data_IF_503016630958
#
_entry.id   IF_503016630958
#
_cell.length_a   1.000
_cell.length_b   1.000
_cell.length_c   1.000
_cell.angle_alpha   90.00
_cell.angle_beta   90.00
_cell.angle_gamma   90.00
#
_symmetry.space_group_name_H-M   'P 1'
#
loop_
_entity.id
_entity.type
_entity.pdbx_description
1 polymer ?
#
# COMPACT_ATOMS: atom_id res chain seq x y z
N UNK A 1 -15.99 1.27 4.42
CA UNK A 1 -16.45 0.33 4.35
C UNK A 1 -16.30 -0.83 5.20
N UNK A 2 -16.79 -1.98 4.85
CA UNK A 2 -16.33 -3.27 6.01
C UNK A 2 -15.37 -3.72 5.46
N UNK A 3 -14.26 -4.28 6.09
CA UNK A 3 -13.21 -5.32 5.80
C UNK A 3 -13.23 -6.14 6.30
N UNK A 4 -13.25 -7.73 5.86
CA UNK A 4 -13.20 -8.96 6.47
C UNK A 4 -12.23 -9.63 6.17
N UNK A 5 -10.64 -9.96 7.16
CA UNK A 5 -9.51 -10.72 6.83
C UNK A 5 -10.19 -11.84 8.21
N UNK A 6 -9.92 -12.95 7.76
CA UNK A 6 -10.32 -14.39 8.16
C UNK A 6 -11.55 -14.45 9.06
N UNK A 7 -12.72 -13.58 8.47
CA UNK A 7 -14.11 -13.85 9.39
C UNK A 7 -14.01 -12.85 10.33
N UNK A 8 -12.88 -11.99 10.74
CA UNK A 8 -12.80 -10.92 11.73
C UNK A 8 -13.00 -9.83 10.88
N UNK A 9 -14.24 -9.00 11.07
CA UNK A 9 -14.68 -7.67 10.68
C UNK A 9 -13.76 -6.18 10.94
N UNK A 10 -13.47 -5.50 10.06
CA UNK A 10 -12.94 -4.11 10.12
C UNK A 10 -13.09 -3.06 9.63
N UNK A 11 -13.43 -1.96 10.25
CA UNK A 11 -14.01 -0.95 9.54
C UNK A 11 -13.21 -0.07 8.61
N UNK A 12 -12.94 0.61 7.64
CA UNK A 12 -12.25 1.48 7.15
C UNK A 12 -12.53 2.54 6.42
N UNK A 13 -11.98 3.91 7.22
CA UNK A 13 -12.47 5.22 6.44
C UNK A 13 -11.58 5.67 5.69
N UNK A 14 -11.70 5.91 4.41
CA UNK A 14 -10.76 6.39 3.52
C UNK A 14 -11.08 8.16 3.24
N UNK A 15 -9.89 8.98 3.49
CA UNK A 15 -10.46 10.52 3.43
C UNK A 15 -9.49 11.01 2.29
N UNK A 16 -9.97 11.48 1.73
CA UNK A 16 -9.51 12.75 0.71
C UNK A 16 -9.37 14.32 1.14
N UNK A 17 -8.35 14.83 1.40
CA UNK A 17 -8.31 16.35 1.83
C UNK A 17 -6.91 16.99 1.23
N UNK A 18 -7.50 17.65 0.39
CA UNK A 18 -6.75 18.30 -0.79
C UNK A 18 -6.11 17.48 -1.42
N UNK A 19 -5.01 17.21 -1.39
CA UNK A 19 -3.63 15.83 -1.71
C UNK A 19 -3.53 15.01 -0.68
N UNK A 20 -4.05 15.37 0.35
CA UNK A 20 -3.61 13.69 1.79
C UNK A 20 -4.57 13.14 1.22
N UNK A 21 -4.49 11.98 0.84
CA UNK A 21 -5.20 10.39 0.82
C UNK A 21 -4.70 10.01 2.05
N UNK A 22 -5.70 9.50 3.43
CA UNK A 22 -5.84 8.39 4.12
C UNK A 22 -6.59 7.69 4.18
N UNK A 23 -6.60 6.15 4.40
CA UNK A 23 -6.93 4.92 5.18
C UNK A 23 -6.87 4.53 6.13
N UNK A 24 -7.88 4.84 7.04
CA UNK A 24 -7.91 4.02 8.65
C UNK A 24 -8.43 3.18 8.63
N UNK A 25 -7.87 1.82 9.40
CA UNK A 25 -9.19 0.71 9.45
C UNK A 25 -9.09 0.72 10.91
N UNK A 26 -10.11 0.36 11.65
CA UNK A 26 -10.62 0.28 12.71
C UNK A 26 -10.73 -1.21 13.03
N UNK A 27 -10.53 -1.37 14.08
CA UNK A 27 -11.09 -2.63 15.31
C UNK A 27 -12.28 -2.59 15.64
N UNK A 28 -13.18 -3.27 15.52
CA UNK A 28 -14.44 -3.51 15.93
C UNK A 28 -14.73 -2.33 17.10
N UNK A 29 -13.71 -2.65 18.28
CA UNK A 29 -13.65 -1.92 19.13
C UNK A 29 -13.73 -0.43 18.98
N UNK A 30 -13.48 -0.09 18.08
CA UNK A 30 -12.72 1.12 17.71
C UNK A 30 -11.76 1.32 17.87
N UNK A 31 -11.21 1.00 18.24
CA UNK A 31 -9.32 1.14 18.08
C UNK A 31 -8.88 1.18 16.84
N UNK A 32 -7.43 1.86 16.36
CA UNK A 32 -6.95 2.08 15.37
C UNK A 32 -6.17 0.75 15.21
N UNK A 33 -6.26 -0.19 13.58
CA UNK A 33 -5.72 -1.22 13.47
C UNK A 33 -4.59 -1.04 12.44
N UNK A 34 -4.78 0.13 11.45
CA UNK A 34 -3.97 0.17 10.93
C UNK A 34 -4.13 1.85 9.84
N UNK A 35 -3.25 2.29 9.57
CA UNK A 35 -2.99 3.65 9.13
C UNK A 35 -2.65 3.71 7.54
N UNK A 36 -3.06 3.98 6.33
CA UNK A 36 -2.13 4.24 5.28
C UNK A 36 -2.29 5.43 4.85
N UNK A 37 -0.95 6.07 4.58
CA UNK A 37 -0.95 7.91 4.10
C UNK A 37 -0.16 7.67 2.98
N UNK A 38 -0.89 7.80 1.80
CA UNK A 38 -0.26 8.27 0.90
C UNK A 38 0.71 9.40 0.82
N UNK A 39 1.91 9.02 0.22
CA UNK A 39 3.17 9.65 -0.12
C UNK A 39 3.54 9.86 -1.39
N UNK A 40 4.51 10.59 -1.97
CA UNK A 40 5.55 10.47 -2.76
C UNK A 40 6.00 9.87 -3.25
N UNK A 41 6.47 9.16 -4.58
CA UNK A 41 7.51 8.41 -4.76
C UNK A 41 8.79 8.24 -4.05
N UNK A 42 9.15 8.98 -4.42
CA UNK A 42 10.61 9.61 -3.93
C UNK A 42 10.67 9.31 -2.15
N UNK A 43 9.30 9.63 -1.47
CA UNK A 43 9.05 9.80 -0.23
C UNK A 43 9.40 8.10 0.74
N UNK A 44 9.25 6.94 -0.46
CA UNK A 44 10.05 5.51 -0.12
C UNK A 44 11.40 5.65 0.21
N UNK A 45 11.60 4.74 1.07
CA UNK A 45 12.90 4.00 1.94
C UNK A 45 13.97 3.92 0.83
N UNK A 46 15.05 4.20 0.80
CA UNK A 46 16.21 4.08 -0.35
C UNK A 46 16.28 2.51 -1.16
N UNK A 47 16.31 1.47 -0.08
CA UNK A 47 16.30 0.48 -0.14
C UNK A 47 14.79 -0.36 -0.96
N UNK A 48 13.46 0.71 -0.85
CA UNK A 48 12.42 0.41 -1.37
C UNK A 48 12.57 0.64 -3.13
N UNK A 49 13.26 2.21 -2.96
CA UNK A 49 13.40 2.55 -4.68
C UNK A 49 13.93 1.86 -5.69
N UNK A 50 15.49 1.29 -4.71
CA UNK A 50 16.39 -0.20 -5.64
C UNK A 50 15.76 -0.66 -5.70
N UNK A 51 15.00 -1.82 -4.92
CA UNK A 51 14.45 -3.15 -4.97
C UNK A 51 13.34 -2.68 -6.05
N UNK A 52 12.46 -2.13 -6.11
CA UNK A 52 11.45 -1.51 -7.46
C UNK A 52 12.26 -1.35 -8.45
N UNK A 53 13.28 -0.70 -8.74
CA UNK A 53 14.33 -0.34 -10.08
C UNK A 53 14.45 -1.74 -10.53
N UNK A 54 15.12 -2.88 -9.49
CA UNK A 54 15.53 -3.68 -10.13
C UNK A 54 14.71 -4.79 -10.35
N UNK A 55 13.68 -4.83 -9.85
CA UNK A 55 12.89 -5.96 -10.06
C UNK A 55 12.07 -5.74 -11.24
N UNK A 56 11.71 -4.48 -11.37
CA UNK A 56 10.74 -3.55 -12.17
C UNK A 56 11.13 -2.86 -13.11
N UNK A 57 12.45 -2.78 -13.31
CA UNK A 57 13.19 -1.84 -14.48
C UNK A 57 11.83 -1.10 -15.39
N UNK A 58 11.72 0.64 -15.50
CA UNK A 58 10.94 1.18 -16.07
C UNK A 58 10.14 0.62 -15.78
N UNK A 59 9.29 0.72 -14.47
CA UNK A 59 8.12 0.63 -13.86
C UNK A 59 7.80 1.72 -13.41
N UNK A 60 6.64 1.46 -13.64
CA UNK A 60 6.10 3.28 -12.65
C UNK A 60 5.39 2.70 -11.57
N UNK A 61 5.81 3.70 -10.69
CA UNK A 61 4.91 3.68 -8.99
C UNK A 61 4.00 4.30 -9.07
N UNK A 62 2.75 3.52 -9.15
CA UNK A 62 1.75 4.29 -9.13
C UNK A 62 0.76 4.91 -8.43
N UNK A 63 1.38 4.40 -6.68
CA UNK A 63 0.89 4.38 -5.68
C UNK A 63 2.36 4.31 -4.70
N UNK A 64 2.49 5.50 -4.14
CA UNK A 64 2.84 4.72 -2.67
C UNK A 64 2.90 5.37 -0.84
N UNK A 65 3.07 4.31 -0.54
CA UNK A 65 1.82 4.40 0.79
C UNK A 65 2.90 3.90 1.92
N UNK A 66 3.12 5.19 3.23
CA UNK A 66 3.13 4.85 4.23
C UNK A 66 2.21 4.20 5.35
N UNK A 67 2.79 3.15 6.01
CA UNK A 67 1.76 1.89 6.40
C UNK A 67 2.00 1.93 8.00
N UNK A 68 1.13 2.13 8.73
CA UNK A 68 1.68 2.32 10.48
C UNK A 68 0.39 1.23 11.09
N UNK A 69 1.04 0.40 11.77
CA UNK A 69 0.44 -0.63 12.61
C UNK A 69 1.12 -0.91 13.83
N UNK A 70 -0.19 -0.49 14.58
CA UNK A 70 0.89 -0.24 16.32
C UNK A 70 2.01 0.55 16.28
N UNK A 71 2.92 -0.24 16.46
CA UNK A 71 4.44 0.22 16.93
C UNK A 71 5.10 0.92 15.49
N UNK A 72 4.67 -0.43 14.51
CA UNK A 72 5.58 -0.85 13.31
C UNK A 72 5.38 0.16 12.17
N UNK A 73 6.23 0.75 11.42
CA UNK A 73 6.07 1.35 10.12
C UNK A 73 6.54 0.03 9.38
N UNK A 74 5.67 0.57 8.22
CA UNK A 74 6.18 -0.09 7.02
C UNK A 74 5.88 1.15 5.70
N UNK A 75 6.35 0.22 4.36
CA UNK A 75 5.52 0.72 3.15
C UNK A 75 4.95 0.14 2.23
N UNK A 76 4.08 0.51 1.07
CA UNK A 76 3.67 -0.40 0.29
C UNK A 76 3.75 0.76 -1.11
N UNK A 77 3.70 -0.19 -2.45
CA UNK A 77 3.70 0.64 -3.50
C UNK A 77 3.06 -0.65 -4.67
N UNK A 78 2.39 0.37 -5.33
CA UNK A 78 1.79 -0.35 -6.61
C UNK A 78 2.56 0.17 -7.55
N UNK A 79 2.89 -1.12 -7.95
CA UNK A 79 4.16 -0.84 -9.40
C UNK A 79 3.41 -1.10 -10.49
N UNK A 80 3.34 -0.58 -11.41
CA UNK A 80 3.02 -1.04 -13.47
C UNK A 80 4.28 -1.47 -13.76
N UNK A 81 4.22 -2.53 -14.87
CA UNK A 81 4.71 -2.81 -15.73
C UNK A 81 4.41 -3.92 -16.45
N UNK A 82 4.30 -3.45 -17.61
CA UNK A 82 4.01 -4.30 -19.26
C UNK A 82 2.34 -4.56 -19.22
N UNK A 83 1.92 -3.78 -18.58
CA UNK A 83 0.67 -4.03 -18.45
C UNK A 83 -0.23 -4.43 -17.32
N UNK A 84 0.92 -4.78 -16.63
CA UNK A 84 0.59 -5.75 -15.28
C UNK A 84 0.91 -4.90 -13.96
N UNK A 85 0.12 -5.19 -13.08
CA UNK A 85 0.34 -4.59 -11.71
C UNK A 85 0.45 -5.16 -10.10
N UNK A 86 1.49 -4.32 -9.74
CA UNK A 86 2.43 -5.29 -8.51
C UNK A 86 2.14 -4.25 -7.39
N UNK A 87 1.69 -5.37 -5.97
CA UNK A 87 1.55 -4.81 -4.93
C UNK A 87 2.96 -5.58 -3.90
N UNK A 88 3.37 -3.89 -4.05
CA UNK A 88 4.88 -4.60 -2.71
C UNK A 88 4.39 -3.75 -1.83
N UNK A 89 4.87 -4.65 -0.77
CA UNK A 89 5.48 -4.21 0.92
C UNK A 89 6.86 -4.42 1.44
N UNK A 90 7.02 -3.28 2.22
CA UNK A 90 7.87 -3.09 2.65
C UNK A 90 8.00 -2.94 4.03
N UNK A 91 9.55 -3.42 4.87
CA UNK A 91 9.38 -2.82 6.09
C UNK A 91 10.37 -1.29 6.26
N UNK A 92 10.44 -0.84 7.34
CA UNK A 92 10.98 0.27 7.57
C UNK A 92 11.75 0.61 6.94
N UNK A 93 13.06 -0.14 6.80
CA UNK A 93 14.08 -0.17 5.83
C UNK A 93 14.09 0.66 4.59
N UNK A 94 13.03 -0.27 4.13
CA UNK A 94 12.96 -0.79 2.63
C UNK A 94 12.93 -2.11 2.09
N UNK A 95 13.53 -2.84 3.01
CA UNK A 95 13.62 -4.30 2.67
C UNK A 95 12.12 -4.97 1.94
N UNK A 96 11.83 -5.49 1.06
CA UNK A 96 11.11 -6.17 0.33
C UNK A 96 10.49 -7.60 1.30
N UNK A 97 9.17 -7.37 1.60
CA UNK A 97 8.98 -8.56 2.51
C UNK A 97 7.61 -9.33 1.42
N UNK A 98 7.02 -8.90 0.29
CA UNK A 98 6.12 -9.15 -0.86
C UNK A 98 5.93 -8.70 -1.85
N UNK A 99 5.84 -9.66 -2.74
CA UNK A 99 5.24 -8.97 -3.97
C UNK A 99 4.48 -9.60 -4.50
N UNK A 100 3.82 -9.28 -5.20
CA UNK A 100 2.39 -10.27 -5.76
C UNK A 100 1.71 -9.38 -6.94
N UNK A 101 1.60 -9.94 -8.26
CA UNK A 101 0.39 -9.56 -9.44
C UNK A 101 -0.75 -9.54 -8.85
N UNK A 102 -1.43 -8.02 -8.90
CA UNK A 102 -2.98 -7.71 -9.15
C UNK A 102 -3.54 -8.68 -10.09
N UNK A 103 -4.52 -9.06 -10.37
CA UNK A 103 -4.74 -9.44 -11.61
C UNK A 103 -6.69 -8.39 -11.89
N UNK A 104 -6.48 -7.06 -12.61
CA UNK A 104 -7.16 -6.10 -12.36
C UNK A 104 -8.38 -7.19 -13.60
N UNK A 105 -9.72 -7.49 -13.14
CA UNK A 105 -10.41 -7.51 -14.05
C UNK A 105 -11.26 -6.52 -14.43
N UNK A 106 -10.80 -5.69 -15.56
CA UNK A 106 -11.48 -4.48 -16.40
C UNK A 106 -12.81 -5.17 -16.85
N UNK A 107 -13.64 -5.01 -15.94
CA UNK A 107 -15.20 -5.14 -16.47
C UNK A 107 -15.62 -3.69 -17.62
N UNK A 108 -15.32 -3.35 -18.31
CA UNK A 108 -15.83 -2.65 -19.02
C UNK A 108 -17.49 -2.91 -19.44
N UNK A 109 -18.14 -1.65 -19.07
CA UNK A 109 -19.22 -1.64 -19.00
C UNK A 109 -19.25 -0.18 -20.34
#
# INVERSE_FOLDING_TARGET
MKVEVNGVPFYRIESLEKDLHRNVTYNPDGSVAKLEERIAANELPVGAQQAIEEKYPKGEIARAEKVTQADRIGYKADVRKGGKSFDLVFDADGKLISAREVKVNIVMK
#
